data_IF_108759389063
#
_entry.id   IF_108759389063
#
_cell.length_a   1.000
_cell.length_b   1.000
_cell.length_c   1.000
_cell.angle_alpha   90.00
_cell.angle_beta   90.00
_cell.angle_gamma   90.00
#
_symmetry.space_group_name_H-M   'P 1'
#
loop_
_entity.id
_entity.type
_entity.pdbx_description
1 polymer ?
#
# COMPACT_ATOMS: atom_id res chain seq x y z
N UNK A 1 15.99 12.55 18.32
CA UNK A 1 16.36 11.99 17.51
C UNK A 1 15.28 11.26 16.59
N UNK A 2 14.39 11.82 15.35
CA UNK A 2 13.10 11.49 14.32
C UNK A 2 13.82 10.65 14.03
N UNK A 3 13.79 9.17 14.44
CA UNK A 3 13.85 7.73 13.47
C UNK A 3 12.85 8.00 12.22
N UNK A 4 13.27 8.75 11.34
CA UNK A 4 12.47 8.35 9.70
C UNK A 4 12.59 6.72 9.28
N UNK A 5 11.85 6.23 9.64
CA UNK A 5 11.84 4.81 8.77
C UNK A 5 11.92 5.26 7.40
N UNK A 6 13.33 4.84 6.69
CA UNK A 6 13.75 5.22 5.47
C UNK A 6 12.73 3.82 4.74
N UNK A 7 12.13 4.49 3.63
CA UNK A 7 10.87 3.28 2.89
C UNK A 7 12.11 2.88 2.17
N UNK A 8 11.84 1.29 2.41
CA UNK A 8 12.21 0.16 1.74
C UNK A 8 12.06 -0.29 0.13
N UNK A 9 11.00 -0.17 -0.65
CA UNK A 9 10.30 -0.05 -1.72
C UNK A 9 10.38 1.48 -2.26
N UNK A 10 10.41 1.44 -3.63
CA UNK A 10 10.97 2.79 -4.43
C UNK A 10 9.44 2.49 -5.25
N UNK A 11 9.52 3.98 -5.90
CA UNK A 11 8.46 4.29 -7.00
C UNK A 11 9.15 3.49 -7.81
N UNK A 12 7.90 2.57 -9.09
CA UNK A 12 8.47 1.71 -10.12
C UNK A 12 8.24 0.47 -9.58
N UNK A 13 9.12 0.30 -8.60
CA UNK A 13 8.95 -1.11 -7.89
C UNK A 13 7.47 -1.95 -8.05
N UNK A 14 8.27 -3.34 -8.42
CA UNK A 14 6.39 -4.33 -8.18
C UNK A 14 6.70 -4.83 -6.85
N UNK A 15 5.31 -4.84 -6.22
CA UNK A 15 5.56 -5.16 -5.04
C UNK A 15 3.70 -6.34 -5.37
N UNK A 16 4.31 -7.62 -3.97
CA UNK A 16 2.74 -8.01 -4.05
C UNK A 16 2.24 -8.45 -2.30
N UNK A 17 1.02 -7.89 -2.72
CA UNK A 17 -0.26 -7.82 -1.29
C UNK A 17 0.70 -9.57 -0.62
N UNK A 18 0.82 -9.09 0.78
CA UNK A 18 1.17 -10.14 1.49
C UNK A 18 -0.04 -10.29 2.31
N UNK A 19 -0.93 -10.34 2.23
CA UNK A 19 -2.24 -10.36 2.59
C UNK A 19 -3.66 -9.78 2.16
N UNK A 20 -4.89 -9.60 1.98
CA UNK A 20 -5.76 -9.39 1.81
C UNK A 20 -5.92 -7.89 1.98
N UNK A 21 -5.94 -6.85 0.75
CA UNK A 21 -5.78 -5.71 1.19
C UNK A 21 -7.35 -5.49 1.49
N UNK A 22 -8.02 -4.93 2.56
CA UNK A 22 -9.07 -4.37 2.92
C UNK A 22 -9.57 -3.26 2.88
N UNK A 23 -10.79 -2.51 2.63
CA UNK A 23 -10.80 -0.90 2.21
C UNK A 23 -11.06 -0.46 4.06
N UNK A 24 -10.73 0.06 4.69
CA UNK A 24 -10.54 0.58 5.64
C UNK A 24 -11.70 2.22 5.94
N UNK A 25 -12.35 2.04 4.80
CA UNK A 25 -13.14 3.67 4.32
C UNK A 25 -12.54 4.40 3.46
N UNK A 26 -11.45 4.24 3.15
CA UNK A 26 -10.35 5.12 2.39
C UNK A 26 -10.93 5.30 0.58
N UNK A 27 -11.52 3.84 0.46
CA UNK A 27 -12.14 3.60 -0.84
C UNK A 27 -13.42 4.31 -0.79
N UNK A 28 -14.00 5.66 -1.42
CA UNK A 28 -15.42 5.18 -1.99
C UNK A 28 -15.92 4.56 -2.86
N UNK A 29 -16.95 4.26 -2.77
CA UNK A 29 -17.98 3.02 -3.55
C UNK A 29 -17.81 1.39 -3.47
N UNK A 30 -16.83 1.24 -2.02
CA UNK A 30 -16.55 -0.13 -1.37
C UNK A 30 -16.57 -0.17 -0.04
N UNK A 31 -17.97 -0.98 0.20
CA UNK A 31 -18.15 -0.92 1.38
C UNK A 31 -16.73 -0.91 2.61
N UNK A 32 -16.80 -0.29 3.70
CA UNK A 32 -15.49 -0.70 4.38
C UNK A 32 -15.74 -1.96 5.02
N UNK A 33 -14.82 -2.94 5.53
CA UNK A 33 -14.35 -4.28 5.30
C UNK A 33 -14.44 -5.15 4.34
N UNK A 34 -14.53 -4.27 3.27
CA UNK A 34 -14.57 -5.35 1.34
C UNK A 34 -12.78 -5.37 0.78
N UNK A 35 -12.63 -6.65 0.86
CA UNK A 35 -11.64 -7.36 0.31
C UNK A 35 -11.62 -6.49 -0.96
N UNK A 36 -10.44 -5.15 -1.26
CA UNK A 36 -9.51 -4.67 -2.47
C UNK A 36 -8.91 -5.46 -3.55
N UNK A 37 -8.09 -6.11 -2.63
CA UNK A 37 -6.67 -6.65 -3.26
C UNK A 37 -7.02 -7.87 -2.27
N UNK A 38 -6.65 -9.00 -3.18
CA UNK A 38 -6.21 -10.25 -3.19
C UNK A 38 -4.92 -10.61 -2.55
N UNK A 39 -4.44 -11.27 -1.58
CA UNK A 39 -3.42 -11.94 -1.09
C UNK A 39 -2.66 -12.37 -1.81
N UNK A 40 -1.72 -11.90 -2.35
CA UNK A 40 -0.59 -12.47 -3.56
C UNK A 40 -0.97 -11.59 -4.82
N UNK A 41 -1.73 -10.90 -5.01
CA UNK A 41 -1.83 -9.62 -6.19
C UNK A 41 -0.80 -9.17 -6.16
N UNK A 42 -0.39 -9.04 -7.64
CA UNK A 42 0.94 -7.96 -8.05
C UNK A 42 0.72 -6.38 -8.56
N UNK A 43 1.24 -5.91 -7.41
CA UNK A 43 0.98 -4.35 -7.97
C UNK A 43 2.33 -3.74 -8.38
N UNK A 44 2.11 -2.48 -8.84
CA UNK A 44 3.74 -1.46 -8.77
C UNK A 44 3.10 -0.26 -7.49
N UNK A 45 4.53 -0.08 -7.12
CA UNK A 45 4.74 1.46 -6.44
C UNK A 45 4.64 2.82 -7.41
N UNK A 46 3.47 3.22 -7.08
CA UNK A 46 3.22 4.67 -7.94
C UNK A 46 3.03 6.01 -7.25
N UNK A 47 3.37 5.78 -5.84
CA UNK A 47 3.86 6.91 -5.02
C UNK A 47 4.49 6.31 -3.41
N UNK A 48 5.24 7.11 -2.70
CA UNK A 48 5.69 6.97 -1.18
C UNK A 48 5.31 8.02 -0.62
N UNK A 49 4.41 7.69 0.10
CA UNK A 49 4.08 9.10 0.95
C UNK A 49 4.60 8.71 2.44
N UNK A 50 4.40 9.66 3.51
CA UNK A 50 4.50 9.80 4.85
C UNK A 50 3.57 10.04 5.64
N UNK A 51 3.34 8.98 6.48
CA UNK A 51 2.08 9.41 7.47
C UNK A 51 2.91 10.43 8.39
N UNK A 52 2.07 11.83 8.31
CA UNK A 52 2.94 12.57 8.69
C UNK A 52 2.63 12.70 10.67
N UNK A 53 2.29 12.18 10.99
CA UNK A 53 1.92 11.82 12.52
C UNK A 53 2.47 11.14 12.73
N UNK A 54 2.59 9.67 12.43
CA UNK A 54 2.83 8.10 12.78
C UNK A 54 4.84 8.40 12.33
N UNK A 55 4.79 9.15 11.50
CA UNK A 55 6.27 9.37 10.45
C UNK A 55 6.83 7.61 10.00
N UNK A 56 5.67 7.04 9.30
CA UNK A 56 5.69 5.88 9.00
C UNK A 56 5.42 6.20 7.31
N UNK A 57 6.38 4.99 6.52
CA UNK A 57 6.44 5.34 5.33
C UNK A 57 4.34 4.39 4.65
N UNK A 58 4.30 5.10 3.84
CA UNK A 58 3.07 4.77 3.01
C UNK A 58 2.98 4.34 1.47
N UNK A 59 2.94 3.43 1.02
CA UNK A 59 2.95 2.62 -0.54
C UNK A 59 1.62 3.18 -0.46
N UNK A 60 1.75 4.01 -2.01
CA UNK A 60 0.48 3.94 -2.85
C UNK A 60 0.91 2.60 -3.57
N UNK A 61 0.49 1.87 -3.91
CA UNK A 61 0.67 0.67 -5.17
C UNK A 61 -0.64 0.75 -5.99
N UNK A 62 -0.87 0.53 -7.14
CA UNK A 62 -1.48 0.50 -8.09
C UNK A 62 -1.23 -0.89 -8.63
N UNK A 63 -2.40 -1.33 -8.35
CA UNK A 63 -3.02 -2.82 -8.33
C UNK A 63 -3.63 -3.27 -10.07
N UNK A 64 -3.64 -3.73 -10.82
CA UNK A 64 -4.47 -4.09 -12.17
C UNK A 64 -4.84 -2.20 -12.97
N UNK A 65 -5.79 -2.01 -13.55
CA UNK A 65 -5.46 -1.16 -14.62
C UNK A 65 -5.81 -0.02 -13.57
N UNK A 66 -6.60 0.38 -12.67
CA UNK A 66 -6.60 1.47 -12.44
C UNK A 66 -7.27 1.53 -10.74
N UNK A 67 -6.88 0.81 -10.11
CA UNK A 67 -6.66 0.30 -8.21
C UNK A 67 -5.77 0.68 -7.85
N UNK A 68 -5.75 2.08 -6.81
CA UNK A 68 -4.52 2.36 -6.32
C UNK A 68 -4.47 2.70 -4.79
N UNK A 69 -4.27 1.29 -4.18
CA UNK A 69 -4.50 1.24 -2.47
C UNK A 69 -3.19 2.10 -1.70
N UNK A 70 -3.03 2.14 -0.86
CA UNK A 70 -2.41 2.75 0.48
C UNK A 70 -2.15 1.89 1.19
N UNK A 71 -0.89 1.19 1.28
CA UNK A 71 -0.43 -0.03 2.15
C UNK A 71 0.76 0.74 3.34
N UNK A 72 0.62 -0.32 3.94
CA UNK A 72 2.19 -0.06 4.91
C UNK A 72 3.15 -1.34 4.37
N UNK A 73 3.95 -1.00 5.19
CA UNK A 73 5.32 -1.97 4.21
C UNK A 73 4.92 -3.30 5.33
N UNK A 74 4.32 -3.22 5.90
CA UNK A 74 4.13 -4.76 6.33
C UNK A 74 3.14 -5.46 5.70
N UNK A 75 2.64 -5.03 4.94
CA UNK A 75 1.25 -5.44 3.99
C UNK A 75 1.64 -5.85 2.56
N UNK A 76 2.77 -5.21 1.81
CA UNK A 76 3.29 -5.80 1.17
C UNK A 76 4.80 -6.18 0.75
N UNK A 77 4.74 -7.08 -0.05
CA UNK A 77 6.06 -7.72 -0.46
C UNK A 77 6.85 -7.52 -1.65
N UNK A 78 8.12 -7.79 -1.51
CA UNK A 78 8.85 -7.76 -2.79
C UNK A 78 8.27 -8.43 -3.89
N UNK A 79 8.00 -8.63 -5.15
CA UNK A 79 7.23 -9.69 -6.18
C UNK A 79 8.35 -10.34 -6.47
#
# INVERSE_FOLDING_TARGET
MFDLRLPIYQWGQKVRAADDLVNDGSYPDVPADAVLVAAGTVGEIVNVGHHEQANIPVYLVEFGESLVVGCLENEIGAA
#
